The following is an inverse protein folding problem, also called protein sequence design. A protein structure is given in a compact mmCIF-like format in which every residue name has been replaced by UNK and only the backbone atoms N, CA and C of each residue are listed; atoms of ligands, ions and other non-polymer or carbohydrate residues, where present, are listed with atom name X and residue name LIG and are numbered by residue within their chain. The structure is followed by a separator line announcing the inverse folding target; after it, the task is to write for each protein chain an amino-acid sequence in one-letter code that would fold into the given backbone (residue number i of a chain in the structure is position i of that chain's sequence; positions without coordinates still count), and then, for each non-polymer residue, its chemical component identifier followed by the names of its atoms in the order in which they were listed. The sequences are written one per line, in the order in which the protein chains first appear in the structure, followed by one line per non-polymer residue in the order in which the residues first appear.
data_IF_707238883883
#
_entry.id   IF_707238883883
#
_cell.length_a   1.000
_cell.length_b   1.000
_cell.length_c   1.000
_cell.angle_alpha   90.00
_cell.angle_beta   90.00
_cell.angle_gamma   90.00
#
_symmetry.space_group_name_H-M   'P 1'
#
loop_
_entity.id
_entity.type
_entity.pdbx_description
1 polymer ?
#
# COMPACT_ATOMS: atom_id res chain seq x y z
N UNK A 1 15.39 18.06 -8.17
CA UNK A 1 16.20 18.05 -7.35
C UNK A 1 16.39 16.53 -6.10
N UNK A 2 17.75 16.54 -5.27
CA UNK A 2 17.36 15.44 -4.89
C UNK A 2 16.09 14.99 -4.12
N UNK A 3 15.88 16.15 -3.03
CA UNK A 3 14.65 16.34 -1.98
C UNK A 3 13.29 16.05 -3.13
N UNK A 4 13.31 16.90 -4.29
CA UNK A 4 11.96 16.77 -5.51
C UNK A 4 12.17 14.98 -6.17
N UNK A 5 12.79 14.46 -6.11
CA UNK A 5 13.02 12.77 -6.38
C UNK A 5 12.31 11.64 -5.74
N UNK A 6 13.01 12.12 -3.95
CA UNK A 6 12.85 11.06 -3.03
C UNK A 6 11.14 11.75 -2.74
N UNK A 7 10.81 12.87 -2.43
CA UNK A 7 9.21 12.99 -2.64
C UNK A 7 8.48 13.00 -3.42
N UNK A 8 8.94 12.60 -4.59
CA UNK A 8 8.41 12.01 -5.97
C UNK A 8 8.46 9.89 -5.70
N UNK A 9 9.16 9.52 -5.33
CA UNK A 9 9.38 8.12 -4.54
C UNK A 9 8.64 8.19 -3.45
N UNK A 10 8.42 8.73 -2.50
CA UNK A 10 7.73 8.17 -1.46
C UNK A 10 6.38 8.18 -2.00
N UNK A 11 5.61 9.16 -2.73
CA UNK A 11 4.23 8.82 -3.29
C UNK A 11 3.92 8.46 -4.25
N UNK A 12 4.81 7.62 -5.00
CA UNK A 12 4.63 6.58 -5.40
C UNK A 12 4.57 5.19 -4.63
N UNK A 13 5.24 5.57 -3.72
CA UNK A 13 5.57 4.19 -2.97
C UNK A 13 3.80 3.71 -2.13
N UNK A 14 3.71 5.05 -1.43
CA UNK A 14 2.11 5.39 -0.85
C UNK A 14 1.12 5.06 -2.12
N UNK A 15 0.92 5.38 -3.30
CA UNK A 15 -0.14 4.95 -4.08
C UNK A 15 0.39 3.41 -4.38
N UNK A 16 1.61 2.70 -4.30
CA UNK A 16 1.66 1.33 -4.22
C UNK A 16 1.36 0.32 -3.54
N UNK A 17 1.85 1.07 -1.80
CA UNK A 17 1.12 0.32 -1.03
C UNK A 17 -0.71 0.42 -0.92
N UNK A 18 -1.42 1.38 -1.59
CA UNK A 18 -2.79 1.49 -1.37
C UNK A 18 -2.87 2.62 -0.64
N UNK A 19 -2.10 3.72 -0.14
CA UNK A 19 -2.56 4.78 0.46
C UNK A 19 -3.18 5.57 0.33
N UNK A 20 -2.69 5.98 -1.32
CA UNK A 20 -4.17 7.02 -2.35
C UNK A 20 -4.32 6.73 -3.33
N UNK A 21 -5.18 6.65 -3.82
CA UNK A 21 -5.64 7.05 -5.10
C UNK A 21 -5.40 8.19 -6.22
N UNK A 22 -4.61 9.01 -5.37
CA UNK A 22 -4.64 10.40 -6.08
C UNK A 22 -3.59 9.95 -7.39
N UNK A 23 -3.82 10.65 -8.89
CA UNK A 23 -2.77 10.73 -10.01
C UNK A 23 -1.24 11.49 -9.51
N UNK A 24 -0.18 10.81 -10.11
CA UNK A 24 1.22 11.44 -10.09
C UNK A 24 1.34 11.95 -11.17
N UNK A 25 1.78 13.18 -11.29
CA UNK A 25 2.38 13.49 -12.31
C UNK A 25 3.64 14.23 -12.71
N UNK A 26 4.50 13.61 -13.30
CA UNK A 26 5.56 13.99 -13.72
C UNK A 26 6.21 14.93 -15.19
N UNK A 27 6.46 16.41 -15.26
CA UNK A 27 6.48 17.20 -16.12
C UNK A 27 7.69 17.44 -16.66
N UNK A 28 8.09 16.27 -17.74
CA UNK A 28 8.98 16.01 -18.59
C UNK A 28 10.01 17.15 -19.17
N UNK A 29 10.05 18.36 -19.28
CA UNK A 29 10.36 19.56 -19.70
C UNK A 29 11.94 18.77 -20.39
N UNK A 30 11.71 19.77 -21.60
CA UNK A 30 13.23 19.40 -21.92
C UNK A 30 13.91 17.85 -21.98
N UNK A 31 12.86 16.53 -22.09
CA UNK A 31 13.33 15.51 -21.66
C UNK A 31 14.25 15.20 -20.04
N UNK A 32 14.17 16.09 -19.22
CA UNK A 32 15.17 16.30 -18.20
C UNK A 32 14.51 14.47 -17.32
N UNK A 33 13.69 14.23 -17.19
CA UNK A 33 13.18 12.91 -16.72
C UNK A 33 13.54 11.21 -16.81
N UNK A 34 13.82 11.80 -18.67
CA UNK A 34 14.30 10.48 -19.96
C UNK A 34 15.11 9.58 -19.23
N UNK A 35 16.03 9.90 -18.48
CA UNK A 35 16.92 8.68 -17.97
C UNK A 35 16.19 7.30 -16.79
N UNK A 36 15.34 8.53 -15.72
CA UNK A 36 14.91 8.22 -14.91
C UNK A 36 13.32 7.30 -14.84
N UNK A 37 12.58 7.58 -16.18
CA UNK A 37 11.64 7.11 -16.90
C UNK A 37 12.47 5.63 -17.06
N UNK A 38 13.18 5.44 -18.04
CA UNK A 38 14.17 4.58 -18.67
C UNK A 38 14.49 3.78 -17.46
N UNK A 39 14.87 4.45 -16.35
CA UNK A 39 15.18 3.61 -15.10
C UNK A 39 14.04 2.84 -14.51
N UNK A 40 12.77 3.49 -14.76
CA UNK A 40 11.88 2.61 -14.11
C UNK A 40 11.00 1.48 -15.05
N UNK A 41 11.51 1.63 -16.78
CA UNK A 41 11.07 1.00 -17.89
C UNK A 41 11.91 -0.07 -17.46
N UNK A 42 13.45 -0.52 -16.68
CA UNK A 42 14.26 -1.17 -16.95
C UNK A 42 13.92 -2.25 -15.44
N UNK A 43 13.46 -1.03 -14.45
CA UNK A 43 12.75 -1.69 -13.07
C UNK A 43 11.90 -2.89 -13.20
N UNK A 44 10.72 -2.65 -14.41
CA UNK A 44 10.17 -3.60 -14.55
C UNK A 44 10.38 -4.70 -15.35
N UNK A 45 10.92 -4.01 -16.31
CA UNK A 45 11.83 -5.55 -17.09
C UNK A 45 13.01 -6.53 -16.41
N UNK A 46 13.45 -5.82 -15.42
CA UNK A 46 14.01 -6.77 -14.38
C UNK A 46 13.27 -7.59 -13.07
N UNK A 47 11.74 -6.74 -13.15
CA UNK A 47 11.01 -7.97 -12.44
C UNK A 47 10.84 -7.08 -10.67
N UNK A 48 11.51 -5.76 -10.85
CA UNK A 48 11.85 -5.14 -9.25
C UNK A 48 10.31 -4.42 -9.39
N UNK A 49 9.57 -4.01 -9.94
CA UNK A 49 8.50 -3.44 -10.38
C UNK A 49 7.28 -4.17 -10.86
N UNK A 50 5.86 -3.96 -10.43
CA UNK A 50 5.13 -5.03 -11.17
C UNK A 50 4.89 -3.95 -12.98
N UNK A 51 4.66 -5.08 -13.71
CA UNK A 51 3.69 -4.38 -14.91
C UNK A 51 2.44 -3.04 -14.57
N UNK A 52 2.20 -3.63 -13.70
CA UNK A 52 1.02 -2.69 -13.53
C UNK A 52 1.03 -1.39 -12.98
N UNK A 53 2.05 -1.72 -11.34
CA UNK A 53 2.05 -0.43 -11.02
C UNK A 53 3.59 0.17 -11.67
N UNK A 54 3.92 0.02 -12.92
CA UNK A 54 4.38 1.15 -13.86
C UNK A 54 3.33 1.94 -14.31
N UNK A 55 2.20 2.24 -13.78
CA UNK A 55 1.38 3.12 -14.31
C UNK A 55 1.09 3.96 -13.37
N UNK A 56 1.31 3.75 -12.35
CA UNK A 56 1.25 4.72 -10.87
C UNK A 56 1.29 5.99 -10.87
N UNK A 57 2.09 6.27 -12.05
CA UNK A 57 2.80 7.53 -12.16
C UNK A 57 2.27 7.72 -13.80
N UNK A 58 2.13 9.09 -14.09
CA UNK A 58 2.11 9.84 -15.71
C UNK A 58 3.03 10.61 -15.72
N UNK A 59 3.56 10.56 -17.05
CA UNK A 59 4.48 12.29 -17.60
C UNK A 59 4.13 12.63 -18.84
N UNK A 60 4.17 13.74 -19.16
CA UNK A 60 4.12 15.03 -20.32
C UNK A 60 5.23 15.58 -20.23
N UNK A 61 5.49 15.77 -21.67
CA UNK A 61 6.82 17.48 -21.98
C UNK A 61 6.03 18.54 -21.64
N UNK A 62 4.67 18.94 -21.21
CA UNK A 62 3.99 19.86 -21.23
C UNK A 62 3.40 19.54 -20.60
N UNK A 63 2.36 20.90 -19.58
CA UNK A 63 1.43 21.38 -18.44
C UNK A 63 0.03 20.60 -19.05
N UNK A 64 -0.47 21.08 -20.55
CA UNK A 64 -1.41 21.01 -21.00
C UNK A 64 -2.00 19.51 -20.55
N UNK A 65 -1.03 18.75 -21.31
CA UNK A 65 -0.83 17.32 -22.20
C UNK A 65 -0.27 16.64 -20.56
N UNK A 66 0.20 16.94 -19.59
CA UNK A 66 -0.16 16.73 -18.13
C UNK A 66 -1.56 16.49 -17.27
N UNK A 67 -2.41 17.97 -16.88
CA UNK A 67 -3.34 17.66 -16.60
C UNK A 67 -4.42 16.76 -17.62
N UNK A 68 -4.42 16.72 -18.72
CA UNK A 68 -5.14 15.44 -19.35
C UNK A 68 -5.00 14.30 -19.04
N UNK A 69 -3.87 13.63 -18.46
CA UNK A 69 -3.42 12.35 -18.54
C UNK A 69 -3.70 12.05 -16.79
N UNK A 70 -3.68 12.92 -15.66
CA UNK A 70 -4.12 13.64 -14.73
C UNK A 70 -5.73 12.97 -14.34
N UNK A 71 -6.19 14.00 -15.96
CA UNK A 71 -8.01 13.66 -15.52
C UNK A 71 -8.30 12.62 -15.97
N UNK A 72 -7.63 11.82 -16.82
CA UNK A 72 -7.97 10.76 -17.89
C UNK A 72 -7.33 9.54 -16.75
N UNK A 73 -6.74 9.97 -15.56
CA UNK A 73 -6.08 8.62 -14.66
C UNK A 73 -7.20 7.96 -14.21
N UNK A 74 -6.81 6.66 -14.20
CA UNK A 74 -7.61 5.08 -13.19
C UNK A 74 -6.18 4.62 -12.19
N UNK A 75 -6.32 5.14 -10.57
CA UNK A 75 -5.69 4.17 -10.12
C UNK A 75 -5.41 2.89 -10.28
N UNK A 76 -4.32 2.13 -10.07
CA UNK A 76 -3.87 1.15 -10.01
C UNK A 76 -4.33 0.09 -8.67
N UNK A 77 -5.25 -0.47 -8.86
CA UNK A 77 -6.05 -1.28 -7.92
C UNK A 77 -5.30 -2.87 -8.31
N UNK A 78 -4.19 -3.00 -7.02
CA UNK A 78 -3.52 -4.77 -6.98
C UNK A 78 -3.98 -5.58 -6.19
N UNK A 79 -5.05 -6.34 -6.44
CA UNK A 79 -5.96 -6.96 -5.29
C UNK A 79 -5.14 -7.77 -4.06
N UNK A 80 -3.94 -7.98 -4.21
CA UNK A 80 -3.10 -8.24 -2.73
C UNK A 80 -2.95 -7.64 -1.77
N UNK A 81 -3.13 -5.89 -2.06
CA UNK A 81 -3.47 -4.88 -0.73
C UNK A 81 -4.45 -4.94 -0.31
N UNK A 82 -5.71 -5.04 -0.74
CA UNK A 82 -7.14 -5.20 -0.41
C UNK A 82 -7.61 -6.38 0.19
N UNK A 83 -6.66 -7.32 0.03
CA UNK A 83 -6.82 -8.63 1.06
C UNK A 83 -6.16 -9.11 2.30
N UNK A 84 -5.06 -7.83 2.73
CA UNK A 84 -5.16 -8.15 3.96
C UNK A 84 -6.08 -7.50 5.34
N UNK A 85 -6.93 -8.21 5.20
CA UNK A 85 -7.79 -7.79 6.48
C UNK A 85 -7.20 -8.76 7.51
N UNK A 86 -7.04 -8.33 8.59
CA UNK A 86 -5.89 -8.33 9.64
C UNK A 86 -6.86 -9.39 10.68
N UNK A 87 -8.22 -9.69 10.48
CA UNK A 87 -9.65 -10.29 11.52
C UNK A 87 -9.49 -11.42 10.79
N UNK A 88 -9.14 -11.90 9.53
CA UNK A 88 -9.24 -13.45 9.32
C UNK A 88 -8.16 -14.30 9.99
N UNK A 89 -7.41 -14.18 10.27
CA UNK A 89 -6.35 -14.52 10.94
C UNK A 89 -6.60 -15.45 12.31
N UNK A 90 -7.36 -15.17 13.44
CA UNK A 90 -8.06 -15.84 14.40
C UNK A 90 -9.14 -17.08 14.47
N UNK A 91 -9.00 -18.38 13.42
CA UNK A 91 -9.37 -19.34 13.81
C UNK A 91 -8.62 -19.77 14.82
N UNK A 92 -9.75 -20.79 16.27
CA UNK A 92 -8.77 -20.90 16.99
C UNK A 92 -8.89 -22.40 16.61
N UNK A 93 -7.66 -23.28 16.62
CA UNK A 93 -7.72 -24.44 15.88
C UNK A 93 -8.53 -25.45 17.33
N UNK A 94 -8.89 -26.41 16.71
CA UNK A 94 -9.99 -27.31 17.62
C UNK A 94 -9.05 -28.41 18.45
N UNK A 95 -9.35 -28.46 19.59
CA UNK A 95 -8.61 -29.16 20.85
C UNK A 95 -8.64 -30.79 20.42
N UNK A 96 -7.61 -31.10 20.44
CA UNK A 96 -7.50 -32.81 19.79
C UNK A 96 -7.64 -33.69 21.15
N UNK A 97 -8.64 -33.01 22.60
CA UNK A 97 -8.42 -34.12 23.83
C UNK A 97 -9.25 -33.78 24.96
N UNK A 98 -10.93 -33.90 23.86
CA UNK A 98 -11.60 -33.85 25.18
C UNK A 98 -11.65 -35.42 26.12
N UNK A 99 -11.79 -35.33 27.33
CA UNK A 99 -11.98 -36.28 27.92
C UNK A 99 -12.46 -35.89 29.67
N UNK A 100 -13.58 -36.14 30.02
CA UNK A 100 -14.30 -35.57 31.16
C UNK A 100 -13.71 -36.46 32.26
N UNK A 101 -14.54 -35.91 33.85
CA UNK A 101 -14.54 -34.72 34.34
C UNK A 101 -13.87 -34.44 35.69
N UNK A 102 -13.80 -33.81 36.65
CA UNK A 102 -14.86 -32.60 37.27
C UNK A 102 -14.02 -31.74 38.49
N UNK A 103 -14.56 -30.82 38.91
CA UNK A 103 -14.79 -30.48 40.20
C UNK A 103 -15.16 -28.74 39.93
N UNK A 104 -15.68 -28.47 41.10
CA UNK A 104 -16.43 -26.99 40.97
C UNK A 104 -15.91 -25.87 41.97
N UNK A 105 -16.08 -24.98 41.59
CA UNK A 105 -16.09 -23.35 42.97
C UNK A 105 -16.23 -22.71 42.19
N UNK A 106 -16.98 -21.27 42.77
CA UNK A 106 -17.69 -20.58 42.46
C UNK A 106 -17.84 -19.26 42.21
N UNK A 107 -18.75 -18.25 41.06
CA UNK A 107 -18.15 -17.48 40.61
C UNK A 107 -18.07 -16.24 40.84
N UNK A 108 -17.93 -14.67 39.86
CA UNK A 108 -17.29 -13.91 39.98
C UNK A 108 -15.97 -13.02 40.61
N UNK A 109 -15.09 -12.82 39.69
CA UNK A 109 -14.16 -12.24 39.57
C UNK A 109 -14.11 -11.38 37.87
N UNK A 110 -14.53 -10.18 37.70
CA UNK A 110 -14.17 -10.00 36.84
C UNK A 110 -12.99 -9.09 36.28
N UNK A 111 -12.34 -9.92 35.26
CA UNK A 111 -11.32 -9.87 35.05
C UNK A 111 -11.19 -7.87 34.05
N UNK A 112 -11.10 -7.32 34.16
CA UNK A 112 -10.60 -6.09 33.53
C UNK A 112 -9.77 -6.34 32.36
N UNK A 113 -9.61 -5.52 31.51
CA UNK A 113 -9.05 -6.06 30.40
C UNK A 113 -8.22 -4.77 30.31
N UNK A 114 -6.54 -4.66 30.13
CA UNK A 114 -5.78 -3.28 30.23
C UNK A 114 -6.26 -2.30 29.20
N UNK A 115 -6.37 -1.34 29.52
CA UNK A 115 -6.40 0.20 28.82
C UNK A 115 -5.98 0.40 27.83
N UNK A 116 -6.76 0.28 26.13
CA UNK A 116 -6.42 1.28 24.88
C UNK A 116 -4.92 2.28 25.07
N UNK A 117 -4.04 1.96 24.57
CA UNK A 117 -3.40 3.08 24.13
C UNK A 117 -2.92 3.89 23.19
N UNK A 118 -3.56 4.42 22.72
CA UNK A 118 -3.39 4.71 21.26
C UNK A 118 -2.21 5.71 20.93
N UNK A 119 -1.58 5.68 20.13
CA UNK A 119 -0.50 6.22 19.59
C UNK A 119 0.03 6.33 18.15
N UNK A 120 -0.10 6.83 17.21
CA UNK A 120 0.37 8.06 16.91
C UNK A 120 1.94 8.22 17.51
N UNK A 121 3.02 8.33 16.67
CA UNK A 121 2.92 9.21 15.50
C UNK A 121 3.33 7.74 14.17
#
# INVERSE_FOLDING_TARGET
GYGTLEELLEVITWAQLGIHDKPVGLLNVDGYYNFFLTFIDKAVDDGFIKPSERHIFVSAPNPKELVQKLDDYVPVQDEVAAKLNWEEIIEPQPDSSSTTPATKQDPFTPIRPPAEQIALI
#
